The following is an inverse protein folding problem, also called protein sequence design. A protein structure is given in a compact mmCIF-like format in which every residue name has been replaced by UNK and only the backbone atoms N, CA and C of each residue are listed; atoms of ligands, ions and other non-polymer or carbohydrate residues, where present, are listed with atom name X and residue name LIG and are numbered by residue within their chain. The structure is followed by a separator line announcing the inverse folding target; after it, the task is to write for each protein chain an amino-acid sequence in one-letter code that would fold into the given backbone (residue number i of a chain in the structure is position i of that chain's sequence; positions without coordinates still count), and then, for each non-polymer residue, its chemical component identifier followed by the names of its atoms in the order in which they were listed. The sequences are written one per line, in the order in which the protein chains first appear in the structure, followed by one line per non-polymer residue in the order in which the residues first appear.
data_IF_416077726610
#
_entry.id   IF_416077726610
#
_cell.length_a   1.000
_cell.length_b   1.000
_cell.length_c   1.000
_cell.angle_alpha   90.00
_cell.angle_beta   90.00
_cell.angle_gamma   90.00
#
_symmetry.space_group_name_H-M   'P 1'
#
loop_
_entity.id
_entity.type
_entity.pdbx_description
1 polymer ?
#
# COMPACT_ATOMS: atom_id res chain seq x y z
N UNK A 1 15.72 -35.37 38.26
CA UNK A 1 17.08 -36.10 38.10
C UNK A 1 17.39 -36.29 37.34
N UNK A 2 18.77 -35.71 37.36
CA UNK A 2 20.42 -35.59 36.59
C UNK A 2 20.43 -36.58 35.15
N UNK A 3 20.60 -35.60 33.53
CA UNK A 3 21.27 -36.10 32.71
C UNK A 3 22.62 -35.72 32.74
N UNK A 4 23.25 -36.70 32.48
CA UNK A 4 24.88 -36.18 32.72
C UNK A 4 25.74 -37.24 31.60
N UNK A 5 26.71 -35.91 30.45
CA UNK A 5 27.65 -36.47 29.78
C UNK A 5 27.11 -37.47 28.83
N UNK A 6 27.86 -37.11 27.45
CA UNK A 6 29.65 -36.65 27.48
C UNK A 6 29.70 -36.16 25.84
N UNK A 7 30.32 -34.63 26.06
CA UNK A 7 31.25 -34.09 25.08
C UNK A 7 32.17 -35.38 24.44
N UNK A 8 32.95 -35.09 23.39
CA UNK A 8 34.00 -34.55 23.00
C UNK A 8 34.10 -33.36 22.10
N UNK A 9 35.15 -32.28 22.48
CA UNK A 9 36.10 -31.49 21.96
C UNK A 9 37.21 -31.90 21.24
N UNK A 10 37.94 -31.49 20.51
CA UNK A 10 38.62 -30.23 19.72
C UNK A 10 39.23 -30.29 18.64
N UNK A 11 39.45 -29.62 17.72
CA UNK A 11 40.75 -28.66 17.72
C UNK A 11 40.55 -27.55 16.81
N UNK A 12 40.71 -26.56 17.33
CA UNK A 12 41.04 -25.25 16.54
C UNK A 12 43.00 -24.77 16.28
N UNK A 13 42.86 -24.66 14.89
CA UNK A 13 44.39 -23.87 15.12
C UNK A 13 43.68 -22.48 14.21
N UNK A 14 44.20 -21.48 15.51
CA UNK A 14 44.56 -19.82 14.90
C UNK A 14 45.76 -19.27 13.82
N UNK A 15 45.40 -18.16 13.56
CA UNK A 15 47.13 -17.07 12.79
C UNK A 15 46.13 -16.47 11.67
N UNK A 16 46.35 -14.89 11.76
CA UNK A 16 45.93 -13.84 12.78
C UNK A 16 46.23 -12.45 11.67
N UNK A 17 45.54 -11.77 12.62
CA UNK A 17 45.92 -9.80 12.56
C UNK A 17 45.82 -9.03 11.57
N UNK A 18 44.82 -8.18 11.49
CA UNK A 18 44.99 -7.15 10.79
C UNK A 18 44.29 -6.63 9.77
N UNK A 19 43.77 -5.72 9.48
CA UNK A 19 43.42 -4.80 7.97
C UNK A 19 41.69 -5.03 7.78
N UNK A 20 41.71 -3.19 8.02
CA UNK A 20 40.36 -2.67 7.29
C UNK A 20 39.05 -3.40 7.17
N UNK A 21 38.13 -2.77 6.75
CA UNK A 21 37.12 -3.36 6.72
C UNK A 21 36.64 -2.43 6.08
N UNK A 22 37.32 -2.80 4.41
CA UNK A 22 36.73 -2.48 3.01
C UNK A 22 35.22 -2.61 2.78
N UNK A 23 34.28 -1.65 2.36
CA UNK A 23 33.00 -1.64 2.09
C UNK A 23 33.06 -2.33 0.35
N UNK A 24 32.38 -3.73 0.99
CA UNK A 24 32.17 -4.41 -0.66
C UNK A 24 31.28 -3.62 -1.52
N UNK A 25 31.86 -2.51 -2.09
CA UNK A 25 31.08 -2.39 -3.16
C UNK A 25 30.68 -3.75 -4.34
N UNK A 26 28.86 -3.64 -4.87
CA UNK A 26 28.51 -4.36 -5.41
C UNK A 26 29.20 -4.63 -6.88
N UNK A 27 29.32 -5.41 -7.82
CA UNK A 27 30.32 -5.71 -8.76
C UNK A 27 29.02 -5.19 -9.85
N UNK A 28 29.22 -4.11 -10.96
CA UNK A 28 28.27 -3.71 -11.69
C UNK A 28 27.67 -5.00 -12.87
N UNK A 29 26.22 -5.01 -13.04
CA UNK A 29 25.99 -6.22 -13.78
C UNK A 29 25.80 -5.80 -15.10
N UNK A 30 26.65 -6.70 -15.64
CA UNK A 30 26.57 -6.60 -17.30
C UNK A 30 25.29 -7.19 -17.89
N UNK A 31 24.31 -6.45 -18.55
CA UNK A 31 23.10 -7.24 -19.19
C UNK A 31 23.32 -8.34 -20.17
N UNK A 32 22.65 -9.57 -20.34
CA UNK A 32 23.28 -10.61 -20.72
C UNK A 32 22.21 -10.28 -22.12
N UNK A 33 22.50 -10.58 -23.44
CA UNK A 33 20.87 -11.36 -24.22
C UNK A 33 20.66 -11.87 -24.60
N UNK A 34 20.92 -13.08 -23.75
CA UNK A 34 20.59 -14.38 -23.40
C UNK A 34 19.24 -14.48 -22.12
N UNK A 35 18.85 -12.96 -21.33
CA UNK A 35 18.20 -13.14 -20.13
C UNK A 35 16.55 -12.86 -20.47
N UNK A 36 15.63 -13.53 -20.08
CA UNK A 36 14.50 -13.23 -20.35
C UNK A 36 14.07 -12.37 -18.90
N UNK A 37 13.42 -11.39 -19.05
CA UNK A 37 12.06 -11.19 -18.00
C UNK A 37 11.09 -11.88 -17.41
N UNK A 38 10.73 -12.27 -16.59
CA UNK A 38 9.21 -12.62 -16.08
C UNK A 38 8.90 -12.10 -14.96
N UNK A 39 8.13 -11.93 -15.14
CA UNK A 39 6.90 -10.47 -14.16
C UNK A 39 5.49 -10.73 -13.74
N UNK A 40 5.17 -9.71 -12.76
CA UNK A 40 3.68 -10.30 -12.02
C UNK A 40 4.09 -11.57 -11.03
N UNK A 41 5.25 -11.93 -10.95
CA UNK A 41 5.34 -13.32 -10.22
C UNK A 41 4.88 -12.62 -8.81
N UNK A 42 4.21 -14.06 -7.59
CA UNK A 42 4.14 -13.56 -6.14
C UNK A 42 5.19 -12.80 -5.38
N UNK A 43 5.00 -12.49 -4.53
CA UNK A 43 5.56 -11.64 -3.62
C UNK A 43 6.89 -12.80 -2.77
N UNK A 44 5.77 -14.22 -2.51
CA UNK A 44 6.24 -15.11 -1.69
C UNK A 44 7.36 -16.27 -2.61
N UNK A 45 7.40 -16.06 -4.19
CA UNK A 45 7.68 -16.74 -4.67
C UNK A 45 9.41 -17.24 -4.46
N UNK A 46 9.93 -18.61 -4.28
CA UNK A 46 11.35 -18.52 -3.90
C UNK A 46 11.90 -18.29 -5.45
N UNK A 47 13.44 -18.45 -5.31
CA UNK A 47 13.87 -18.70 -6.22
C UNK A 47 14.14 -20.45 -7.10
N UNK A 48 13.98 -21.25 -6.24
CA UNK A 48 14.08 -23.00 -6.84
C UNK A 48 12.48 -23.00 -7.30
N UNK A 49 11.40 -22.00 -6.93
CA UNK A 49 10.07 -22.13 -7.89
C UNK A 49 10.24 -21.19 -9.15
N UNK A 50 11.19 -20.35 -9.42
CA UNK A 50 11.48 -19.71 -10.42
C UNK A 50 12.12 -20.36 -11.43
N UNK A 51 13.19 -21.00 -11.12
CA UNK A 51 13.65 -22.25 -12.00
C UNK A 51 12.96 -23.42 -12.28
N UNK A 52 12.01 -23.90 -11.69
CA UNK A 52 11.04 -24.80 -11.53
C UNK A 52 10.29 -24.42 -13.00
N UNK A 53 9.44 -23.04 -12.98
CA UNK A 53 8.64 -22.24 -13.56
C UNK A 53 9.27 -22.67 -15.38
N UNK A 54 10.82 -22.23 -15.13
CA UNK A 54 11.52 -22.09 -16.12
C UNK A 54 12.07 -23.31 -16.72
N UNK A 55 12.17 -24.95 -15.85
CA UNK A 55 12.60 -26.05 -16.44
C UNK A 55 13.40 -26.97 -17.59
N UNK A 56 12.08 -26.32 -18.27
CA UNK A 56 11.97 -26.73 -20.41
C UNK A 56 12.99 -26.26 -20.47
N UNK A 57 13.49 -24.62 -20.24
CA UNK A 57 14.37 -24.24 -20.79
C UNK A 57 15.98 -24.04 -20.31
N UNK A 58 15.76 -25.02 -19.22
CA UNK A 58 16.94 -24.88 -18.61
C UNK A 58 18.05 -24.00 -18.06
N UNK A 59 17.26 -22.84 -17.42
CA UNK A 59 17.58 -21.77 -16.66
C UNK A 59 19.72 -21.84 -15.90
N UNK A 60 20.28 -21.24 -16.23
CA UNK A 60 21.57 -21.00 -15.83
C UNK A 60 21.47 -20.01 -14.46
N UNK A 61 21.06 -18.74 -14.34
CA UNK A 61 20.86 -18.08 -13.61
C UNK A 61 19.43 -16.95 -13.44
N UNK A 62 19.60 -17.20 -11.89
CA UNK A 62 18.30 -16.34 -11.80
C UNK A 62 18.14 -15.52 -11.03
N UNK A 63 18.02 -14.23 -11.40
CA UNK A 63 18.17 -12.71 -10.30
C UNK A 63 16.98 -12.14 -9.76
N UNK A 64 15.92 -12.69 -8.82
CA UNK A 64 14.94 -11.99 -8.46
C UNK A 64 15.08 -10.95 -7.27
N UNK A 65 14.12 -9.82 -8.18
CA UNK A 65 14.08 -8.39 -7.96
C UNK A 65 12.34 -8.32 -7.47
N UNK A 66 12.85 -8.16 -5.91
CA UNK A 66 11.06 -7.32 -5.55
C UNK A 66 11.51 -5.96 -4.96
N UNK A 67 10.48 -5.22 -5.53
CA UNK A 67 10.49 -3.89 -5.52
C UNK A 67 8.70 -3.46 -5.08
N UNK A 68 8.61 -3.55 -3.61
CA UNK A 68 7.52 -3.42 -2.85
C UNK A 68 6.91 -4.50 -3.12
N UNK A 69 5.41 -4.05 -4.09
CA UNK A 69 4.35 -5.06 -4.51
C UNK A 69 4.78 -5.70 -5.87
N UNK A 70 5.74 -5.33 -6.42
CA UNK A 70 6.28 -5.96 -7.56
C UNK A 70 7.19 -6.96 -7.51
N UNK A 71 6.86 -7.83 -7.70
CA UNK A 71 7.94 -9.10 -7.93
C UNK A 71 8.41 -10.10 -9.61
N UNK A 72 9.46 -9.54 -9.64
CA UNK A 72 10.53 -9.96 -11.03
C UNK A 72 11.15 -10.95 -11.00
N UNK A 73 11.55 -11.20 -11.88
CA UNK A 73 12.68 -12.30 -11.86
C UNK A 73 13.47 -11.66 -13.53
N UNK A 74 15.03 -11.88 -13.64
CA UNK A 74 15.85 -12.04 -15.17
C UNK A 74 16.44 -13.54 -14.52
N UNK A 75 15.95 -14.15 -15.54
CA UNK A 75 16.59 -15.68 -15.95
C UNK A 75 17.52 -15.45 -17.11
N UNK A 76 18.37 -16.11 -17.04
CA UNK A 76 19.60 -16.22 -17.71
C UNK A 76 19.41 -17.60 -18.50
N UNK A 77 18.82 -17.73 -20.15
CA UNK A 77 18.39 -19.26 -20.20
C UNK A 77 20.10 -19.49 -21.27
N UNK A 78 20.83 -18.65 -21.41
CA UNK A 78 21.73 -19.07 -22.14
C UNK A 78 22.03 -19.13 -23.72
N UNK A 79 20.69 -18.92 -23.86
CA UNK A 79 20.28 -18.90 -25.58
C UNK A 79 19.34 -17.74 -26.02
N UNK A 80 19.05 -17.30 -26.61
CA UNK A 80 18.26 -16.39 -27.57
C UNK A 80 17.31 -16.86 -28.15
N UNK A 81 17.67 -18.24 -28.35
CA UNK A 81 16.29 -19.22 -29.08
C UNK A 81 15.42 -19.25 -28.14
N UNK A 82 15.78 -20.04 -26.64
CA UNK A 82 14.93 -20.06 -26.02
C UNK A 82 14.51 -19.23 -24.93
N UNK A 83 14.75 -17.97 -25.08
CA UNK A 83 14.28 -16.92 -24.53
C UNK A 83 13.20 -16.67 -25.57
N UNK A 84 12.86 -17.06 -26.84
CA UNK A 84 11.87 -16.43 -27.84
C UNK A 84 11.19 -17.60 -27.60
N UNK A 85 10.95 -19.04 -27.06
CA UNK A 85 10.19 -20.06 -26.66
C UNK A 85 9.87 -19.48 -25.33
N UNK A 86 10.62 -19.30 -24.71
CA UNK A 86 10.06 -18.62 -22.87
C UNK A 86 9.37 -17.84 -23.06
N UNK A 87 8.85 -16.86 -24.03
CA UNK A 87 7.84 -15.58 -24.22
C UNK A 87 6.79 -16.07 -24.84
N UNK A 88 6.84 -16.95 -25.71
CA UNK A 88 5.72 -17.58 -26.39
C UNK A 88 4.87 -18.47 -25.47
N UNK A 89 6.02 -19.26 -24.84
CA UNK A 89 4.91 -20.02 -24.14
C UNK A 89 4.81 -19.63 -22.57
N UNK A 90 5.12 -18.48 -22.09
CA UNK A 90 4.29 -18.18 -20.43
C UNK A 90 4.37 -16.62 -20.71
N UNK A 91 4.22 -15.98 -21.37
CA UNK A 91 3.54 -14.78 -21.31
C UNK A 91 2.19 -14.88 -21.48
N UNK A 92 1.46 -14.63 -20.23
CA UNK A 92 -0.23 -14.77 -20.04
C UNK A 92 -0.32 -15.76 -19.57
N UNK A 93 0.34 -16.96 -19.14
CA UNK A 93 -0.06 -18.14 -18.84
C UNK A 93 -0.42 -17.30 -17.07
N UNK A 94 -1.45 -18.27 -16.38
CA UNK A 94 -2.02 -18.31 -15.10
C UNK A 94 -0.39 -19.23 -14.52
N UNK A 95 -0.22 -18.31 -13.43
CA UNK A 95 0.59 -18.96 -12.54
C UNK A 95 0.13 -18.51 -11.47
N UNK A 96 -0.19 -19.14 -10.28
CA UNK A 96 -0.43 -18.95 -9.10
C UNK A 96 -1.55 -17.95 -8.79
N UNK A 97 -2.52 -18.26 -9.78
CA UNK A 97 -3.88 -17.24 -9.95
C UNK A 97 -3.59 -15.41 -10.95
N UNK A 98 -2.41 -15.71 -10.96
CA UNK A 98 -1.56 -14.72 -12.07
C UNK A 98 -0.99 -14.40 -13.08
N UNK A 99 -1.54 -13.48 -14.13
CA UNK A 99 -1.34 -13.41 -15.22
C UNK A 99 0.91 -13.39 -15.40
N UNK A 100 1.31 -14.38 -15.74
CA UNK A 100 3.00 -13.61 -16.55
C UNK A 100 2.51 -12.56 -17.07
N UNK A 101 3.83 -11.99 -16.90
CA UNK A 101 4.14 -11.48 -18.01
C UNK A 101 5.94 -11.39 -18.05
N UNK A 102 5.93 -12.08 -19.34
CA UNK A 102 7.60 -12.58 -19.66
C UNK A 102 7.67 -11.79 -21.21
N UNK A 103 8.98 -11.10 -21.14
CA UNK A 103 9.34 -10.33 -22.40
C UNK A 103 10.79 -10.85 -22.22
N UNK A 104 11.63 -9.81 -23.32
CA UNK A 104 13.08 -9.82 -23.35
C UNK A 104 13.51 -8.90 -22.36
N UNK A 105 14.56 -9.09 -21.71
CA UNK A 105 15.27 -8.25 -21.18
C UNK A 105 15.53 -6.99 -21.44
N UNK A 106 15.90 -6.53 -22.63
CA UNK A 106 15.62 -5.19 -23.26
C UNK A 106 14.76 -4.12 -23.53
N UNK A 107 14.72 -2.82 -22.35
CA UNK A 107 13.84 -1.99 -23.06
C UNK A 107 13.80 -1.57 -24.30
N UNK A 108 12.82 -1.02 -25.31
CA UNK A 108 12.56 -0.89 -26.75
C UNK A 108 12.94 0.45 -26.60
N UNK A 109 14.72 0.88 -27.51
CA UNK A 109 15.03 2.22 -27.67
C UNK A 109 14.27 3.32 -27.18
N UNK A 110 14.00 4.48 -26.79
CA UNK A 110 13.67 5.43 -26.11
C UNK A 110 13.18 6.03 -27.98
N UNK A 111 11.81 5.69 -28.15
CA UNK A 111 11.34 6.78 -28.99
C UNK A 111 11.62 7.96 -28.73
N UNK A 112 12.58 8.73 -29.36
CA UNK A 112 12.38 10.27 -29.86
C UNK A 112 10.55 11.00 -30.11
N UNK A 113 10.50 12.11 -29.86
CA UNK A 113 9.14 12.60 -30.12
C UNK A 113 9.37 13.05 -31.42
N UNK A 114 8.90 12.02 -32.44
CA UNK A 114 8.65 12.73 -33.81
C UNK A 114 7.48 11.63 -34.43
N UNK A 115 6.45 11.64 -34.88
CA UNK A 115 5.21 11.11 -35.48
C UNK A 115 4.58 10.50 -34.95
N UNK A 116 3.31 10.26 -34.64
CA UNK A 116 2.60 9.37 -34.61
C UNK A 116 1.99 9.33 -35.86
N UNK A 117 1.85 8.25 -36.58
CA UNK A 117 0.86 7.93 -37.80
C UNK A 117 -0.16 6.37 -37.21
N UNK A 118 -1.36 6.82 -36.81
CA UNK A 118 -2.22 5.78 -37.38
C UNK A 118 -2.91 7.24 -38.51
N UNK A 119 -4.06 6.45 -39.34
CA UNK A 119 -3.95 7.07 -40.94
C UNK A 119 -6.07 7.28 -40.59
N UNK A 120 -5.85 8.64 -40.87
CA UNK A 120 -7.05 9.19 -41.59
C UNK A 120 -6.60 10.43 -42.93
N UNK A 121 -7.64 9.97 -43.77
CA UNK A 121 -8.40 10.87 -44.85
C UNK A 121 -8.18 12.16 -44.67
N UNK A 122 -7.87 12.37 -46.26
CA UNK A 122 -7.20 13.94 -46.27
C UNK A 122 -8.19 14.71 -46.86
N UNK A 123 -7.53 16.80 -46.02
CA UNK A 123 -9.19 17.65 -46.98
C UNK A 123 -7.74 18.39 -46.51
N UNK A 124 -8.25 19.41 -47.13
CA UNK A 124 -7.50 20.28 -48.28
C UNK A 124 -6.79 21.66 -47.55
N UNK A 125 -5.85 22.20 -48.28
CA UNK A 125 -4.69 23.34 -47.90
C UNK A 125 -5.98 24.27 -48.36
N UNK A 126 -5.74 25.91 -47.52
CA UNK A 126 -4.80 26.51 -47.99
C UNK A 126 -4.70 28.04 -46.53
N UNK A 127 -3.96 28.64 -46.97
CA UNK A 127 -2.75 29.52 -46.56
C UNK A 127 -3.26 31.06 -45.50
N UNK A 128 -2.03 31.49 -44.97
CA UNK A 128 -1.42 32.72 -44.74
C UNK A 128 -2.32 33.66 -43.83
N UNK A 129 -1.02 34.64 -43.35
CA UNK A 129 -0.80 35.69 -42.06
C UNK A 129 -1.27 36.18 -41.10
N UNK A 130 -0.54 36.51 -40.19
CA UNK A 130 0.81 37.63 -39.81
C UNK A 130 0.55 38.47 -38.81
N UNK A 131 2.36 38.57 -38.54
CA UNK A 131 2.77 39.83 -37.61
C UNK A 131 2.10 39.61 -35.59
N UNK A 132 3.04 39.87 -34.88
CA UNK A 132 3.31 40.30 -33.69
C UNK A 132 4.38 40.14 -33.05
N UNK A 133 4.94 40.94 -32.60
CA UNK A 133 6.30 41.33 -32.12
C UNK A 133 6.44 41.32 -30.68
N UNK A 134 7.23 40.70 -29.95
CA UNK A 134 7.63 41.13 -28.28
C UNK A 134 8.64 40.06 -27.48
N UNK A 135 10.01 40.50 -28.53
CA UNK A 135 10.94 39.99 -27.90
C UNK A 135 11.65 40.82 -26.36
N UNK A 136 11.65 40.19 -25.37
CA UNK A 136 12.81 40.41 -24.34
C UNK A 136 13.19 38.95 -23.86
N UNK A 137 14.95 38.85 -23.73
CA UNK A 137 15.88 38.58 -23.39
C UNK A 137 16.50 38.65 -22.28
N UNK A 138 16.77 38.27 -21.26
CA UNK A 138 17.83 38.19 -19.75
C UNK A 138 18.43 37.12 -19.80
N UNK A 139 19.61 36.18 -20.65
CA UNK A 139 21.05 36.51 -19.68
C UNK A 139 20.99 35.91 -18.41
N UNK A 140 21.49 34.28 -19.06
CA UNK A 140 22.09 33.68 -18.63
C UNK A 140 23.73 34.44 -17.65
N UNK A 141 23.58 34.88 -15.86
CA UNK A 141 24.73 34.88 -15.40
C UNK A 141 25.29 33.71 -14.27
N UNK A 142 26.06 32.63 -14.44
CA UNK A 142 26.78 32.11 -13.77
C UNK A 142 27.59 32.97 -12.68
N UNK A 143 27.26 32.53 -11.71
CA UNK A 143 28.23 33.04 -10.55
C UNK A 143 28.60 32.26 -9.60
N UNK A 144 29.52 31.94 -9.17
CA UNK A 144 30.64 30.93 -8.38
C UNK A 144 29.82 30.13 -6.96
N UNK A 145 29.39 29.00 -6.74
CA UNK A 145 28.86 28.60 -5.46
C UNK A 145 29.81 28.79 -4.30
N UNK A 146 29.77 29.38 -3.90
CA UNK A 146 30.30 29.34 -1.96
C UNK A 146 30.05 28.02 -1.36
N UNK A 147 30.86 27.59 -0.79
CA UNK A 147 30.83 26.24 -0.12
C UNK A 147 29.25 25.87 0.77
N UNK A 148 28.79 25.25 0.17
CA UNK A 148 27.37 25.05 0.85
C UNK A 148 28.08 24.18 2.40
N UNK A 149 27.88 24.66 3.57
CA UNK A 149 28.05 24.06 4.61
C UNK A 149 26.97 22.84 5.10
N UNK A 150 27.52 21.44 5.12
CA UNK A 150 28.01 20.38 5.16
C UNK A 150 26.83 19.96 6.14
N UNK A 151 26.43 20.96 7.24
CA UNK A 151 25.65 21.06 8.21
C UNK A 151 24.04 21.11 8.28
N UNK A 152 23.47 22.00 6.93
CA UNK A 152 22.47 22.47 6.56
C UNK A 152 21.70 21.43 5.22
N UNK A 153 22.53 20.55 4.50
CA UNK A 153 22.20 19.14 4.08
C UNK A 153 21.30 18.29 4.68
N UNK A 154 21.65 18.24 5.55
CA UNK A 154 20.79 16.73 6.89
C UNK A 154 19.58 17.35 7.55
N UNK A 155 18.92 18.36 7.08
CA UNK A 155 17.75 18.84 7.39
C UNK A 155 16.86 19.01 6.40
N UNK A 156 17.26 18.49 5.41
CA UNK A 156 16.32 18.92 4.21
C UNK A 156 15.76 17.60 3.64
N UNK A 157 15.84 16.19 4.83
CA UNK A 157 15.26 14.97 4.27
C UNK A 157 14.25 14.69 4.77
N UNK A 158 13.84 15.31 5.30
CA UNK A 158 12.45 15.12 6.11
C UNK A 158 11.60 14.82 5.33
N UNK A 159 11.70 13.30 4.64
CA UNK A 159 10.29 12.82 3.30
C UNK A 159 8.75 13.03 4.25
N UNK A 160 8.53 14.16 3.49
CA UNK A 160 7.03 14.67 4.12
C UNK A 160 6.04 13.60 3.01
N UNK A 161 5.68 12.36 4.01
CA UNK A 161 4.42 11.70 3.56
C UNK A 161 3.46 12.22 3.82
N UNK A 162 2.67 11.96 2.69
CA UNK A 162 1.28 12.52 2.66
C UNK A 162 0.35 11.68 3.35
N UNK A 163 -0.50 12.06 4.45
CA UNK A 163 -1.57 11.32 4.93
C UNK A 163 -2.26 9.98 3.94
N UNK A 164 -2.18 8.55 3.52
CA UNK A 164 -3.12 7.42 3.74
C UNK A 164 -4.40 7.87 3.54
N UNK A 165 -5.08 7.73 2.41
CA UNK A 165 -6.62 8.27 2.12
C UNK A 165 -7.55 8.39 3.40
N UNK A 166 -7.39 6.07 3.83
CA UNK A 166 -8.07 5.70 4.42
C UNK A 166 -7.63 6.15 5.89
N UNK A 167 -6.51 6.88 6.06
CA UNK A 167 -6.07 7.12 7.59
C UNK A 167 -6.61 8.66 8.03
N UNK A 168 -7.27 9.40 6.88
CA UNK A 168 -7.57 11.07 6.93
C UNK A 168 -8.65 11.05 7.74
N UNK A 169 -8.83 12.18 8.70
CA UNK A 169 -9.56 12.31 9.40
C UNK A 169 -11.21 12.41 8.78
N UNK A 170 -11.24 12.73 7.46
CA UNK A 170 -12.27 12.98 6.91
C UNK A 170 -13.18 11.97 6.58
N UNK A 171 -12.20 10.58 6.24
CA UNK A 171 -12.60 9.45 5.85
C UNK A 171 -12.95 8.48 7.14
N UNK A 172 -11.95 8.79 8.65
CA UNK A 172 -13.01 8.12 9.50
C UNK A 172 -14.44 8.75 9.48
N UNK A 173 -14.24 10.37 9.43
CA UNK A 173 -15.34 10.63 9.99
C UNK A 173 -16.61 9.98 8.93
N UNK A 174 -16.33 9.71 7.79
CA UNK A 174 -17.40 9.04 7.00
C UNK A 174 -17.86 7.75 7.06
N UNK A 175 -16.74 7.33 7.29
CA UNK A 175 -16.92 5.79 8.03
C UNK A 175 -17.79 5.57 8.67
N UNK A 176 -17.74 6.19 9.95
CA UNK A 176 -18.41 6.03 11.27
C UNK A 176 -19.70 6.73 10.70
N UNK A 177 -20.30 7.34 10.27
CA UNK A 177 -21.22 8.26 10.17
C UNK A 177 -22.15 6.79 9.47
N UNK A 178 -21.51 6.51 8.32
CA UNK A 178 -22.34 5.66 7.56
C UNK A 178 -22.18 4.25 8.17
N UNK A 179 -21.48 4.36 9.08
CA UNK A 179 -21.20 2.54 9.35
C UNK A 179 -21.55 2.74 10.91
N UNK A 180 -21.64 3.36 11.66
CA UNK A 180 -21.82 3.60 13.35
C UNK A 180 -22.90 4.37 13.43
N UNK A 181 -22.62 5.19 12.87
CA UNK A 181 -24.10 6.49 13.54
C UNK A 181 -23.43 7.25 14.62
N UNK A 182 -21.97 7.08 15.11
CA UNK A 182 -21.35 7.70 16.57
C UNK A 182 -19.94 7.86 15.94
N UNK A 183 -19.16 9.32 16.43
CA UNK A 183 -18.16 9.80 16.05
C UNK A 183 -17.67 9.26 17.61
N UNK A 184 -17.62 9.35 18.69
CA UNK A 184 -17.29 9.27 19.96
C UNK A 184 -16.06 8.38 19.83
N UNK A 185 -16.27 7.31 18.89
CA UNK A 185 -15.06 6.69 18.92
C UNK A 185 -13.57 7.68 18.47
N UNK A 186 -14.18 8.55 17.43
CA UNK A 186 -12.27 9.37 17.18
C UNK A 186 -11.81 10.23 18.58
N UNK A 187 -12.82 10.40 19.74
CA UNK A 187 -12.59 11.60 20.69
C UNK A 187 -11.38 10.64 21.57
N UNK A 188 -12.09 9.14 20.86
CA UNK A 188 -11.19 7.67 22.08
C UNK A 188 -10.19 8.11 22.15
N UNK A 189 -9.56 7.43 20.37
CA UNK A 189 -8.76 7.15 19.93
C UNK A 189 -7.31 8.65 19.79
N UNK A 190 -8.66 9.45 20.06
CA UNK A 190 -7.64 11.20 19.96
C UNK A 190 -6.91 11.15 21.68
N UNK A 191 -7.55 10.95 22.62
CA UNK A 191 -7.48 10.87 24.08
C UNK A 191 -6.15 9.57 23.94
N UNK A 192 -5.96 8.80 23.55
CA UNK A 192 -4.65 7.79 23.84
C UNK A 192 -3.33 8.75 24.23
N UNK A 193 -2.78 8.17 25.29
CA UNK A 193 -1.57 8.86 25.60
C UNK A 193 -0.72 7.83 26.94
N UNK A 194 0.70 7.74 26.34
CA UNK A 194 1.25 6.99 27.22
C UNK A 194 2.29 5.63 26.88
N UNK A 195 2.25 5.13 27.57
CA UNK A 195 2.84 4.05 27.06
C UNK A 195 1.98 2.77 26.91
N UNK A 196 2.05 2.01 25.92
CA UNK A 196 1.03 1.25 24.68
C UNK A 196 1.51 -0.04 24.56
N UNK A 197 0.57 -1.42 24.48
CA UNK A 197 1.23 -2.28 23.16
C UNK A 197 0.31 -2.14 22.36
N UNK A 198 0.37 -2.26 20.99
CA UNK A 198 -0.25 -2.49 19.76
C UNK A 198 -0.09 -3.39 18.85
N UNK A 199 -0.94 -4.17 18.51
CA UNK A 199 -1.08 -5.05 17.56
C UNK A 199 -1.12 -4.57 16.40
N UNK A 200 0.18 -4.62 15.55
CA UNK A 200 -0.13 -4.38 14.31
C UNK A 200 -1.11 -5.39 12.87
N UNK A 201 -2.28 -4.62 12.76
CA UNK A 201 -3.15 -5.12 11.65
C UNK A 201 -2.86 -4.81 10.55
N UNK A 202 -2.42 -3.40 9.64
CA UNK A 202 -1.93 -3.26 8.68
C UNK A 202 -0.65 -2.26 8.69
N UNK A 203 -0.08 -2.36 7.02
CA UNK A 203 0.82 -1.18 7.30
C UNK A 203 0.66 -0.90 5.85
N UNK A 204 1.15 0.62 5.55
CA UNK A 204 1.41 1.03 4.46
C UNK A 204 2.58 1.17 4.07
N UNK A 205 3.19 0.31 3.27
CA UNK A 205 4.41 0.04 3.05
C UNK A 205 5.57 0.89 2.54
N UNK A 206 6.76 1.24 3.41
CA UNK A 206 7.94 2.42 2.98
C UNK A 206 7.51 3.55 3.66
N UNK A 207 5.78 3.63 4.43
CA UNK A 207 5.57 4.90 4.94
C UNK A 207 6.18 4.79 6.70
N UNK A 208 5.64 5.30 7.20
CA UNK A 208 5.09 5.61 8.55
C UNK A 208 3.75 5.16 9.37
N UNK A 209 3.01 4.81 8.02
CA UNK A 209 1.60 4.87 8.31
C UNK A 209 1.28 3.29 8.92
N UNK A 210 0.52 3.03 9.51
CA UNK A 210 0.11 1.53 9.78
C UNK A 210 -0.99 1.64 10.92
N UNK A 211 -1.92 0.74 10.85
CA UNK A 211 -3.31 0.20 11.84
C UNK A 211 -2.72 -1.09 12.65
N UNK A 212 -3.40 -0.70 14.09
CA UNK A 212 -3.32 -1.25 15.26
C UNK A 212 -4.65 -1.36 16.36
N UNK A 213 -4.71 -1.99 16.70
CA UNK A 213 -5.46 -2.76 17.96
C UNK A 213 -4.51 -1.67 19.46
N UNK A 214 -5.50 -1.21 19.82
CA UNK A 214 -4.51 -0.88 21.28
C UNK A 214 -4.88 -1.52 22.05
N UNK A 215 -4.05 -2.46 22.71
CA UNK A 215 -3.85 -3.95 23.51
C UNK A 215 -4.63 -3.06 25.03
N UNK A 216 -5.95 -3.45 25.13
CA UNK A 216 -6.34 -3.28 26.75
C UNK A 216 -7.23 -4.05 27.05
N UNK A 217 -8.02 -4.47 28.40
CA UNK A 217 -9.27 -5.02 28.57
C UNK A 217 -10.27 -4.83 27.64
N UNK A 218 -10.48 -3.77 27.59
CA UNK A 218 -11.80 -3.27 27.01
C UNK A 218 -11.73 -3.63 25.22
N UNK A 219 -10.60 -3.52 24.39
CA UNK A 219 -10.45 -4.50 23.20
C UNK A 219 -10.64 -6.12 23.12
N UNK A 220 -10.23 -6.55 24.75
CA UNK A 220 -10.24 -7.81 24.13
C UNK A 220 -11.86 -8.50 24.50
N UNK A 221 -12.74 -7.58 25.23
CA UNK A 221 -14.09 -7.92 25.66
C UNK A 221 -14.62 -7.74 24.54
N UNK A 222 -13.99 -6.46 23.65
CA UNK A 222 -15.20 -5.92 22.24
C UNK A 222 -14.93 -6.89 21.35
N UNK A 223 -13.32 -7.48 21.24
CA UNK A 223 -13.30 -8.66 19.67
C UNK A 223 -14.02 -9.89 20.68
N UNK A 224 -13.71 -10.51 21.59
CA UNK A 224 -14.44 -12.01 21.75
C UNK A 224 -16.14 -11.95 21.97
N UNK A 225 -16.88 -10.68 22.05
CA UNK A 225 -18.30 -10.36 21.81
C UNK A 225 -18.47 -10.34 20.02
N UNK A 226 -17.55 -9.61 19.50
CA UNK A 226 -17.59 -8.96 17.85
C UNK A 226 -17.27 -10.37 16.96
N UNK A 227 -16.56 -11.32 17.45
CA UNK A 227 -16.29 -12.00 16.76
C UNK A 227 -17.10 -13.95 17.20
N UNK A 228 -17.51 -13.63 18.26
CA UNK A 228 -18.12 -14.60 18.32
C UNK A 228 -19.90 -14.70 17.98
N UNK A 229 -20.15 -12.94 17.58
CA UNK A 229 -21.41 -12.75 17.40
C UNK A 229 -21.58 -12.49 15.86
N UNK A 230 -20.51 -12.47 15.18
CA UNK A 230 -19.87 -12.92 13.85
C UNK A 230 -19.73 -14.17 13.19
N UNK A 231 -19.51 -14.91 13.98
CA UNK A 231 -19.15 -16.56 13.39
C UNK A 231 -20.38 -17.27 14.10
N UNK A 232 -21.50 -16.60 15.07
CA UNK A 232 -22.43 -17.55 15.11
C UNK A 232 -23.68 -17.09 13.56
N UNK A 233 -23.44 -16.06 13.38
CA UNK A 233 -23.94 -15.21 12.12
C UNK A 233 -23.66 -15.32 11.12
N UNK A 234 -22.63 -16.12 10.62
CA UNK A 234 -22.11 -15.96 9.36
C UNK A 234 -22.59 -16.90 8.64
N UNK A 235 -23.37 -18.31 9.07
CA UNK A 235 -24.05 -19.18 8.14
C UNK A 235 -25.02 -18.64 7.71
N UNK A 236 -26.00 -17.70 8.27
CA UNK A 236 -27.29 -17.20 8.06
C UNK A 236 -27.29 -15.91 7.37
N UNK A 237 -26.33 -15.03 6.86
CA UNK A 237 -25.99 -13.83 6.27
C UNK A 237 -26.42 -14.41 4.88
N UNK A 238 -27.16 -13.75 4.12
CA UNK A 238 -27.28 -13.84 2.67
C UNK A 238 -26.05 -13.35 1.78
N UNK A 239 -25.92 -13.43 1.01
CA UNK A 239 -25.12 -13.20 0.01
C UNK A 239 -25.79 -11.82 -0.79
N UNK A 240 -25.33 -10.82 -1.03
CA UNK A 240 -25.70 -9.30 -1.50
C UNK A 240 -26.15 -9.41 -2.84
N UNK A 241 -27.50 -9.05 -2.87
CA UNK A 241 -27.84 -8.78 -4.35
C UNK A 241 -26.70 -8.07 -5.41
N UNK A 242 -26.70 -7.72 -6.51
CA UNK A 242 -25.49 -7.25 -7.08
C UNK A 242 -26.16 -5.69 -7.24
N UNK A 243 -27.68 -5.19 -7.22
CA UNK A 243 -28.29 -3.64 -7.25
C UNK A 243 -28.12 -3.19 -5.70
N UNK A 244 -28.04 -4.13 -4.70
CA UNK A 244 -28.07 -3.44 -3.17
C UNK A 244 -26.61 -3.09 -3.14
N UNK A 245 -25.52 -3.59 -4.21
CA UNK A 245 -23.78 -2.82 -3.52
C UNK A 245 -23.39 -1.96 -4.31
N UNK A 246 -23.83 -0.58 -3.28
CA UNK A 246 -23.45 0.57 -3.65
C UNK A 246 -22.39 1.17 -2.56
N UNK A 247 -21.72 2.27 -2.59
CA UNK A 247 -20.76 2.83 -1.61
C UNK A 247 -22.04 3.51 -0.56
N UNK A 248 -21.33 3.17 0.94
CA UNK A 248 -22.10 3.31 2.54
C UNK A 248 -22.53 1.83 2.97
N UNK A 249 -22.50 0.66 1.41
CA UNK A 249 -23.14 -0.57 2.25
C UNK A 249 -22.08 -1.26 3.56
N UNK A 250 -22.90 -1.89 4.33
CA UNK A 250 -22.56 -2.32 5.61
C UNK A 250 -22.80 -3.85 4.84
N UNK A 251 -21.54 -4.76 4.65
CA UNK A 251 -21.43 -6.27 4.74
C UNK A 251 -20.47 -7.09 5.71
N UNK A 252 -20.41 -8.13 5.02
CA UNK A 252 -19.01 -9.15 5.44
C UNK A 252 -18.61 -9.76 4.31
N UNK A 253 -17.25 -10.00 4.29
CA UNK A 253 -16.47 -10.34 3.22
C UNK A 253 -15.17 -11.73 4.18
N UNK A 254 -14.96 -12.78 3.05
CA UNK A 254 -13.84 -13.19 3.88
C UNK A 254 -12.73 -12.46 3.95
N UNK A 255 -11.90 -12.61 5.39
CA UNK A 255 -10.30 -11.49 5.29
C UNK A 255 -9.30 -12.88 5.57
N UNK A 256 -8.09 -12.52 5.28
CA UNK A 256 -7.24 -13.57 5.34
C UNK A 256 -6.50 -13.21 6.32
N UNK A 257 -6.40 -14.64 7.42
CA UNK A 257 -5.80 -13.82 9.12
C UNK A 257 -4.26 -14.42 8.90
N UNK A 258 -3.56 -14.55 7.30
CA UNK A 258 -2.54 -15.80 7.17
C UNK A 258 -2.77 -17.16 7.54
N UNK A 259 -1.73 -17.44 8.78
CA UNK A 259 -1.76 -18.53 9.04
C UNK A 259 -2.44 -19.56 9.99
N UNK A 260 -4.16 -18.63 10.37
CA UNK A 260 -4.95 -18.90 11.18
C UNK A 260 -6.05 -19.13 9.94
N UNK A 261 -6.39 -18.80 8.38
CA UNK A 261 -7.03 -19.04 8.09
C UNK A 261 -8.04 -17.91 7.11
N UNK A 262 -9.32 -18.55 7.29
CA UNK A 262 -10.02 -16.78 6.52
C UNK A 262 -11.13 -17.29 7.51
N UNK A 263 -11.68 -15.89 7.96
CA UNK A 263 -12.74 -15.61 8.70
C UNK A 263 -13.94 -14.31 8.19
N UNK A 264 -15.20 -14.62 8.20
CA UNK A 264 -15.70 -13.25 7.71
C UNK A 264 -15.67 -12.17 9.26
N UNK A 265 -15.50 -10.99 7.74
CA UNK A 265 -15.25 -9.57 8.69
C UNK A 265 -16.00 -8.85 8.44
N UNK A 266 -16.48 -7.38 8.99
CA UNK A 266 -17.12 -6.15 8.66
C UNK A 266 -16.45 -5.51 7.81
N UNK A 267 -17.10 -5.50 6.98
CA UNK A 267 -16.96 -4.66 5.51
C UNK A 267 -17.42 -3.40 5.44
N UNK A 268 -17.19 -2.24 5.04
CA UNK A 268 -17.37 -1.13 4.26
C UNK A 268 -17.32 -0.83 2.72
N UNK A 269 -17.86 -0.83 1.92
CA UNK A 269 -17.98 -0.47 0.66
C UNK A 269 -17.64 1.05 0.00
N UNK A 270 -16.66 1.22 0.02
CA UNK A 270 -16.21 2.52 -0.48
C UNK A 270 -16.19 3.20 -1.92
N UNK A 271 -16.66 2.06 -2.87
CA UNK A 271 -16.96 2.43 -3.89
C UNK A 271 -17.55 1.06 -4.89
N UNK A 272 -17.66 1.24 -5.97
CA UNK A 272 -18.26 0.24 -6.68
C UNK A 272 -17.92 0.38 -8.20
N UNK A 273 -17.01 -0.88 -9.05
CA UNK A 273 -16.65 -0.64 -10.11
C UNK A 273 -16.77 -1.92 -10.48
N UNK A 274 -18.29 -2.12 -11.50
CA UNK A 274 -18.61 -3.08 -12.03
C UNK A 274 -19.09 -4.54 -11.28
N UNK A 275 -18.27 -5.32 -11.85
CA UNK A 275 -18.56 -6.25 -10.89
C UNK A 275 -17.73 -6.69 -9.51
N UNK A 276 -17.43 -5.22 -9.09
CA UNK A 276 -16.14 -5.92 -8.12
C UNK A 276 -16.69 -4.08 -7.21
N UNK A 277 -16.32 -4.43 -6.27
CA UNK A 277 -16.47 -3.68 -5.07
C UNK A 277 -15.11 -3.05 -4.40
N UNK A 278 -14.99 -2.23 -4.02
CA UNK A 278 -13.52 -1.59 -3.03
C UNK A 278 -14.28 -1.58 -1.30
N UNK A 279 -13.89 -2.59 -0.77
CA UNK A 279 -14.06 -2.62 0.87
C UNK A 279 -13.16 -2.50 1.62
N UNK A 280 -13.02 -1.22 2.88
CA UNK A 280 -12.70 -1.55 4.15
C UNK A 280 -13.36 -2.28 4.80
N UNK A 281 -11.50 -3.40 5.28
CA UNK A 281 -12.01 -4.15 6.49
C UNK A 281 -11.52 -3.73 7.44
N UNK A 282 -12.75 -2.92 8.72
CA UNK A 282 -12.67 -1.89 9.71
C UNK A 282 -12.38 -1.98 10.85
N UNK A 283 -11.97 -3.59 10.84
CA UNK A 283 -11.41 -3.83 12.14
C UNK A 283 -9.99 -4.69 12.09
N UNK A 284 -9.55 -3.88 10.51
CA UNK A 284 -8.21 -4.15 10.50
C UNK A 284 -7.33 -3.35 9.80
N UNK A 285 -8.07 -2.46 9.32
CA UNK A 285 -7.90 -1.26 8.19
C UNK A 285 -7.09 -1.40 7.57
N UNK A 286 -7.68 -2.08 6.23
CA UNK A 286 -7.34 -2.62 5.11
C UNK A 286 -8.33 -2.62 4.15
N UNK A 287 -7.67 -2.10 3.19
CA UNK A 287 -8.34 -1.95 1.54
C UNK A 287 -8.30 -3.05 0.79
N UNK A 288 -9.44 -3.81 0.21
CA UNK A 288 -9.67 -4.20 -0.52
C UNK A 288 -10.26 -4.22 -2.06
N UNK A 289 -10.18 -5.24 -2.75
CA UNK A 289 -11.41 -4.94 -4.08
C UNK A 289 -11.44 -6.53 -4.37
N UNK A 290 -12.87 -6.63 -3.89
CA UNK A 290 -13.88 -8.07 -3.59
C UNK A 290 -14.72 -8.20 -4.88
N UNK A 291 -15.26 -9.35 -5.26
CA UNK A 291 -16.16 -9.30 -6.25
C UNK A 291 -17.50 -9.12 -5.93
N UNK A 292 -18.33 -8.58 -6.15
CA UNK A 292 -19.59 -8.14 -5.49
C UNK A 292 -20.50 -9.73 -4.87
N UNK A 293 -20.35 -10.64 -5.80
CA UNK A 293 -20.76 -12.18 -5.51
C UNK A 293 -20.21 -12.62 -3.72
N UNK A 294 -19.19 -12.04 -3.26
CA UNK A 294 -18.38 -13.14 -2.10
C UNK A 294 -18.69 -12.00 -0.89
N UNK A 295 -19.09 -11.07 -1.20
CA UNK A 295 -19.96 -9.89 -0.11
C UNK A 295 -21.67 -10.55 0.50
N UNK A 296 -21.93 -10.18 1.42
CA UNK A 296 -23.24 -10.85 2.20
C UNK A 296 -23.26 -9.76 3.24
N UNK A 297 -24.72 -9.70 3.43
CA UNK A 297 -25.28 -8.54 3.96
C UNK A 297 -24.95 -8.52 5.89
N UNK A 298 -24.69 -7.21 6.46
CA UNK A 298 -24.92 -6.97 7.73
C UNK A 298 -25.57 -5.89 7.89
N UNK A 299 -26.82 -5.70 7.63
CA UNK A 299 -27.21 -4.51 7.51
C UNK A 299 -28.05 -4.42 9.36
N UNK A 300 -28.08 -5.24 10.01
CA UNK A 300 -28.36 -4.87 11.83
C UNK A 300 -27.53 -4.28 12.42
N UNK A 301 -28.22 -3.07 12.83
CA UNK A 301 -27.34 -2.76 13.86
C UNK A 301 -26.69 -2.80 14.74
N UNK A 302 -26.92 -3.98 15.40
CA UNK A 302 -26.57 -5.11 16.35
C UNK A 302 -25.00 -5.47 16.16
N UNK A 303 -24.31 -5.99 14.95
CA UNK A 303 -23.43 -5.34 14.68
C UNK A 303 -22.42 -4.38 14.44
N UNK A 304 -23.17 -3.18 14.14
CA UNK A 304 -22.43 -2.20 14.73
C UNK A 304 -22.07 -1.00 16.14
N UNK A 305 -22.65 -2.15 16.84
CA UNK A 305 -22.59 -1.01 18.18
C UNK A 305 -21.26 -1.46 18.80
N UNK A 306 -20.00 -2.45 18.47
CA UNK A 306 -18.91 -1.97 18.75
C UNK A 306 -17.97 -1.25 17.87
N UNK A 307 -17.17 -0.23 18.30
CA UNK A 307 -16.64 0.55 17.50
C UNK A 307 -15.67 -0.42 16.65
N UNK A 308 -15.14 0.43 15.43
CA UNK A 308 -13.85 -0.26 14.95
C UNK A 308 -12.33 -0.88 16.04
N UNK A 309 -11.96 -1.61 15.98
CA UNK A 309 -10.83 -2.21 16.57
C UNK A 309 -9.31 -1.90 16.34
N UNK A 310 -9.24 -1.38 15.27
CA UNK A 310 -8.04 -0.55 14.79
C UNK A 310 -8.19 0.68 14.35
N UNK A 311 -7.34 1.54 15.22
CA UNK A 311 -6.75 2.84 14.60
C UNK A 311 -5.56 3.41 14.02
N UNK A 312 -5.60 4.32 13.27
CA UNK A 312 -4.36 4.47 12.47
C UNK A 312 -3.51 5.53 13.18
N UNK A 313 -2.13 4.73 13.16
CA UNK A 313 -0.61 5.58 13.89
C UNK A 313 0.28 5.90 12.68
N UNK A 314 0.90 6.38 13.16
CA UNK A 314 2.35 7.19 12.73
C UNK A 314 3.52 7.14 13.43
N UNK A 315 4.83 6.24 12.77
CA UNK A 315 5.81 6.33 13.66
C UNK A 315 6.65 7.26 13.16
N UNK A 316 7.39 7.66 14.66
CA UNK A 316 8.11 8.95 14.84
C UNK A 316 9.32 8.40 13.52
N UNK A 317 10.19 9.69 13.63
CA UNK A 317 10.85 9.47 12.56
C UNK A 317 11.75 8.26 12.53
N UNK A 318 12.73 8.12 11.09
CA UNK A 318 13.98 7.03 10.97
C UNK A 318 13.44 5.38 11.76
N UNK A 319 12.34 5.31 11.64
CA UNK A 319 11.81 4.14 12.10
C UNK A 319 10.67 3.71 10.29
N UNK A 320 10.99 3.33 9.15
CA UNK A 320 9.92 2.54 8.53
C UNK A 320 9.96 1.17 8.85
N UNK A 321 8.05 0.96 8.62
CA UNK A 321 7.63 -0.07 8.71
C UNK A 321 7.49 -0.83 7.68
N UNK A 322 8.50 -2.61 7.97
CA UNK A 322 8.48 -3.27 7.51
C UNK A 322 7.48 -4.23 7.51
N UNK A 323 6.85 -5.25 6.40
CA UNK A 323 5.88 -5.72 6.67
C UNK A 323 6.14 -7.07 7.59
N UNK A 324 7.20 -7.43 8.28
CA UNK A 324 7.72 -8.38 9.29
C UNK A 324 6.92 -7.42 10.35
N UNK A 325 6.21 -6.32 10.46
CA UNK A 325 5.67 -6.65 12.10
C UNK A 325 3.79 -6.46 12.17
N UNK A 326 3.60 -6.57 10.63
CA UNK A 326 2.42 -7.17 10.70
C UNK A 326 2.10 -8.46 11.62
N UNK A 327 1.13 -8.46 12.67
CA UNK A 327 0.29 -9.40 13.63
C UNK A 327 1.07 -9.26 14.32
N UNK A 328 2.26 -8.22 14.71
CA UNK A 328 3.00 -7.76 16.16
C UNK A 328 2.96 -7.09 17.06
N UNK A 329 3.43 -7.34 17.97
CA UNK A 329 2.73 -6.37 19.18
C UNK A 329 4.08 -5.11 19.14
N UNK A 330 3.70 -4.60 18.98
CA UNK A 330 4.71 -3.10 18.78
C UNK A 330 4.25 -2.72 20.85
N UNK A 331 5.49 -2.41 20.73
CA UNK A 331 5.67 -1.79 22.75
C UNK A 331 5.88 -0.04 22.32
N UNK A 332 5.34 1.06 22.40
CA UNK A 332 6.08 2.17 22.86
C UNK A 332 4.89 3.19 23.13
N UNK A 333 5.21 4.53 23.40
CA UNK A 333 4.56 5.64 23.76
C UNK A 333 4.17 6.27 22.86
N UNK A 334 2.59 6.31 22.79
CA UNK A 334 1.92 7.82 22.12
C UNK A 334 2.39 8.83 22.80
N UNK A 335 3.03 9.62 21.68
CA UNK A 335 3.28 11.01 22.01
C UNK A 335 1.52 11.99 21.80
N UNK A 336 1.15 11.69 20.55
CA UNK A 336 0.01 12.43 20.50
C UNK A 336 -0.64 12.42 19.32
N UNK A 337 -1.52 13.13 19.08
CA UNK A 337 -2.36 12.97 17.09
C UNK A 337 -1.60 13.83 16.66
N UNK A 338 -1.90 13.39 15.58
CA UNK A 338 -1.25 14.23 14.13
C UNK A 338 -2.41 15.59 13.51
N UNK A 339 -2.03 16.70 14.22
CA UNK A 339 -2.78 17.62 13.89
C UNK A 339 -2.19 18.07 12.53
N UNK A 340 -2.47 17.53 11.49
CA UNK A 340 -2.27 17.57 9.99
C UNK A 340 -3.58 18.62 9.34
N UNK A 341 -3.68 19.77 9.74
CA UNK A 341 -4.13 20.72 8.20
C UNK A 341 -3.04 20.53 7.37
N UNK A 342 -3.99 20.08 5.95
CA UNK A 342 -3.38 20.46 5.16
C UNK A 342 -2.98 21.90 4.58
N UNK A 343 -2.32 22.67 4.41
CA UNK A 343 -2.11 23.72 3.97
C UNK A 343 -1.89 23.45 2.60
N UNK A 344 -2.85 23.62 1.59
CA UNK A 344 -2.94 23.69 0.35
C UNK A 344 -2.39 25.34 0.35
N UNK A 345 -1.62 25.34 -0.38
CA UNK A 345 -0.80 26.92 -0.76
C UNK A 345 -1.94 27.61 -1.41
N UNK A 346 -2.45 28.94 -0.62
CA UNK A 346 -3.34 29.73 -1.02
C UNK A 346 -3.17 30.59 -2.06
N UNK A 347 -3.80 29.64 -3.61
CA UNK A 347 -4.22 30.62 -4.73
C UNK A 347 -5.45 30.42 -4.91
N UNK A 348 -6.51 31.46 -4.95
CA UNK A 348 -7.49 32.28 -5.33
C UNK A 348 -8.64 31.09 -4.99
N UNK A 349 -9.35 31.11 -3.91
CA UNK A 349 -10.96 31.16 -3.71
C UNK A 349 -11.11 32.71 -3.22
N UNK A 350 -12.27 32.95 -4.28
CA UNK A 350 -13.03 34.60 -3.74
C UNK A 350 -13.92 34.44 -2.24
N UNK A 351 -13.59 35.16 -1.17
CA UNK A 351 -14.32 34.58 -0.11
C UNK A 351 -15.82 34.96 -0.22
N UNK A 352 -16.79 34.14 0.14
CA UNK A 352 -18.41 34.79 -0.10
C UNK A 352 -18.09 34.73 1.65
N UNK A 353 -19.24 35.45 1.80
CA UNK A 353 -19.27 35.82 3.61
C UNK A 353 -20.52 34.65 4.01
N UNK A 354 -20.14 34.95 5.71
CA UNK A 354 -20.80 34.04 5.96
C UNK A 354 -22.84 33.93 6.21
N UNK A 355 -23.26 32.95 5.71
CA UNK A 355 -24.48 33.22 6.54
C UNK A 355 -24.74 33.40 8.11
N UNK A 356 -25.78 34.00 8.28
CA UNK A 356 -26.13 34.18 9.51
C UNK A 356 -27.13 33.20 10.36
N UNK A 357 -26.95 32.99 11.50
CA UNK A 357 -27.99 31.46 11.78
C UNK A 357 -28.94 32.23 12.20
N UNK A 358 -30.00 31.53 11.22
CA UNK A 358 -31.25 31.41 12.19
C UNK A 358 -31.93 31.00 13.50
N UNK A 359 -31.67 31.28 14.21
CA UNK A 359 -32.77 31.32 15.94
C UNK A 359 -33.58 31.79 15.40
N UNK A 360 -34.77 30.10 15.92
CA UNK A 360 -36.13 30.46 15.92
C UNK A 360 -36.55 31.76 16.97
N UNK A 361 -37.84 32.36 16.93
CA UNK A 361 -38.72 32.36 18.10
C UNK A 361 -40.06 33.57 17.18
N UNK A 362 -41.07 32.60 16.67
CA UNK A 362 -42.42 32.77 17.35
C UNK A 362 -42.61 34.25 17.05
N UNK A 363 -44.43 34.39 16.32
CA UNK A 363 -45.66 35.08 16.71
C UNK A 363 -45.16 36.79 16.84
N UNK A 364 -46.60 36.83 15.64
CA UNK A 364 -47.95 37.52 15.77
C UNK A 364 -47.98 38.47 15.38
N UNK A 365 -49.30 38.81 14.55
CA UNK A 365 -50.59 39.51 13.71
C UNK A 365 -50.18 39.97 12.35
N UNK A 366 -51.47 40.00 11.18
CA UNK A 366 -52.57 40.00 11.59
C UNK A 366 -53.19 39.42 10.18
#
# INVERSE_FOLDING_TARGET
MSWNSSDPQLSAKLFGKNGVLEEQKSPGFKKRETEVYVGNLPLDISKEEILYLLKDFNPLDVHKIQNGCKCFAFVDLGSMQKVTLAIQELNGKLFHKRKLFVNTSRRPPKRTPDVIQQPRVPLVLEKASGEGFGKTAAIIQLAPKAPVDLCETEKLRAAFFAVPLEMRGSFLVLLLRECFRDLSWLVLIHSVRGEVGLLVTSIVPKTPFFWAMHITEALHQNMQALFSTLAQAEEQQPYLEDSAVKRGTRCLAEYHLGDYGHAWNRCWVLDRVDTWAVVMFIDFGQLATIPVQSLRSLDSDDFWTIPPLTQPFMLEKDILSSYEVVHRILKGKITGALNSEVTAPASNLAILPPLLPLGSLQQAAA
#
